data_IF_868652168099
#
_entry.id   IF_868652168099
#
_cell.length_a   1.000
_cell.length_b   1.000
_cell.length_c   1.000
_cell.angle_alpha   90.00
_cell.angle_beta   90.00
_cell.angle_gamma   90.00
#
_symmetry.space_group_name_H-M   'P 1'
#
loop_
_entity.id
_entity.type
_entity.pdbx_description
1 polymer ?
#
# COMPACT_ATOMS: atom_id res chain seq x y z
N UNK A 1 0.96 27.41 -16.42
CA UNK A 1 -0.06 26.57 -15.41
C UNK A 1 0.61 25.80 -14.78
N UNK A 2 0.53 25.24 -14.07
CA UNK A 2 1.40 24.34 -13.41
C UNK A 2 0.93 23.02 -13.69
N UNK A 3 1.32 22.25 -14.08
CA UNK A 3 1.07 20.77 -14.56
C UNK A 3 0.99 19.96 -13.31
N UNK A 4 -0.22 19.75 -13.43
CA UNK A 4 -1.13 18.98 -11.83
C UNK A 4 -1.16 17.68 -12.49
N UNK A 5 -0.78 16.12 -11.37
CA UNK A 5 -1.03 15.18 -11.77
C UNK A 5 -2.65 14.76 -12.12
N UNK A 6 -2.34 14.27 -13.28
CA UNK A 6 -4.14 13.77 -13.64
C UNK A 6 -4.90 12.69 -12.68
N UNK A 7 -6.22 12.64 -12.81
CA UNK A 7 -6.75 11.67 -12.07
C UNK A 7 -7.37 10.59 -13.07
N UNK A 8 -7.21 9.86 -11.79
CA UNK A 8 -6.91 7.94 -12.61
C UNK A 8 -8.26 8.21 -13.59
N UNK A 9 -9.23 8.50 -13.51
CA UNK A 9 -10.20 8.55 -14.20
C UNK A 9 -9.49 8.39 -16.22
N UNK A 10 -9.35 9.63 -16.03
CA UNK A 10 -8.48 10.35 -17.17
C UNK A 10 -7.47 9.74 -17.33
N UNK A 11 -6.90 8.77 -16.42
CA UNK A 11 -5.39 7.71 -16.92
C UNK A 11 -6.10 6.63 -17.72
N UNK A 12 -7.16 6.47 -17.34
CA UNK A 12 -7.39 5.01 -17.34
C UNK A 12 -8.31 4.94 -18.46
N UNK A 13 -8.91 5.76 -19.28
CA UNK A 13 -9.59 6.76 -20.15
C UNK A 13 -8.41 6.49 -21.32
N UNK A 14 -7.47 6.93 -21.36
CA UNK A 14 -6.37 7.42 -22.62
C UNK A 14 -5.46 5.74 -22.87
N UNK A 15 -5.57 4.70 -21.07
CA UNK A 15 -4.91 3.58 -21.73
C UNK A 15 -5.90 2.62 -22.45
N UNK A 16 -7.05 2.93 -22.44
CA UNK A 16 -8.56 2.24 -23.17
C UNK A 16 -8.19 2.74 -24.39
N UNK A 17 -7.66 3.70 -24.75
CA UNK A 17 -7.68 4.37 -26.49
C UNK A 17 -6.05 3.96 -26.45
N UNK A 18 -5.32 3.14 -25.70
CA UNK A 18 -3.90 2.62 -26.35
C UNK A 18 -3.24 4.19 -26.37
N UNK A 19 -3.09 4.86 -25.51
CA UNK A 19 -2.42 6.04 -25.06
C UNK A 19 -1.36 5.98 -23.89
N UNK A 20 -0.38 6.23 -24.49
CA UNK A 20 0.94 6.27 -23.04
C UNK A 20 0.40 7.04 -22.30
N UNK A 21 0.75 6.87 -20.84
CA UNK A 21 0.91 7.66 -19.61
C UNK A 21 2.13 7.58 -19.15
N UNK A 22 2.57 8.50 -17.83
CA UNK A 22 3.57 8.44 -17.48
C UNK A 22 3.18 7.90 -15.84
N UNK A 23 3.87 6.95 -15.24
CA UNK A 23 3.35 6.73 -13.84
C UNK A 23 4.47 6.58 -12.66
N UNK A 24 4.64 7.52 -11.80
CA UNK A 24 5.70 8.43 -10.76
C UNK A 24 5.19 7.76 -9.60
N UNK A 25 6.42 6.87 -8.97
CA UNK A 25 6.42 6.29 -7.57
C UNK A 25 6.87 7.19 -6.75
N UNK A 26 6.61 7.28 -5.52
CA UNK A 26 7.24 8.32 -3.77
C UNK A 26 8.71 8.57 -3.95
N UNK A 27 8.77 9.56 -3.69
CA UNK A 27 10.33 10.35 -3.38
C UNK A 27 10.76 9.55 -2.90
N UNK A 28 10.67 9.03 -1.97
CA UNK A 28 11.25 8.11 -0.50
C UNK A 28 11.36 6.77 -1.22
N UNK A 29 11.27 6.19 -2.18
CA UNK A 29 11.27 4.96 -3.11
C UNK A 29 12.29 5.37 -3.90
N UNK A 30 11.96 4.94 -5.26
CA UNK A 30 13.08 5.54 -6.49
C UNK A 30 12.66 6.59 -6.90
N UNK A 31 11.97 7.62 -7.00
CA UNK A 31 11.25 8.83 -7.47
C UNK A 31 11.08 8.93 -9.04
N UNK A 32 11.22 7.54 -9.46
CA UNK A 32 11.58 7.73 -11.11
C UNK A 32 9.71 7.65 -11.12
N UNK A 33 10.08 7.67 -13.18
CA UNK A 33 8.73 7.94 -13.58
C UNK A 33 8.63 6.83 -14.50
N UNK A 34 7.59 6.03 -14.94
CA UNK A 34 8.02 5.06 -16.05
C UNK A 34 6.82 5.64 -17.13
N UNK A 35 6.78 5.22 -18.73
CA UNK A 35 6.32 5.62 -19.69
C UNK A 35 5.22 3.99 -19.55
N UNK A 36 4.30 3.89 -19.48
CA UNK A 36 3.31 2.79 -19.53
C UNK A 36 2.03 2.97 -20.37
N UNK A 37 2.01 1.97 -20.90
CA UNK A 37 0.66 1.71 -21.63
C UNK A 37 0.20 0.05 -21.57
N UNK A 38 -0.86 0.07 -22.51
CA UNK A 38 -1.45 -1.19 -22.00
C UNK A 38 -1.01 -2.25 -23.08
N UNK A 39 -0.49 -3.66 -22.50
CA UNK A 39 -0.12 -4.69 -23.07
C UNK A 39 -0.88 -4.94 -24.35
N UNK A 40 -2.33 -5.23 -24.36
CA UNK A 40 -3.24 -5.30 -25.64
C UNK A 40 -3.15 -4.25 -26.39
N UNK A 41 -2.50 -3.34 -26.37
CA UNK A 41 -2.41 -2.13 -27.31
C UNK A 41 -1.23 -1.61 -27.76
N UNK A 42 -0.25 -2.47 -27.25
CA UNK A 42 1.32 -1.96 -28.03
C UNK A 42 1.37 -2.39 -29.09
N UNK A 43 1.94 -1.49 -30.06
CA UNK A 43 2.54 -1.60 -31.18
C UNK A 43 3.97 -1.30 -31.72
N UNK A 44 4.48 -1.31 -32.67
CA UNK A 44 5.61 -0.89 -33.01
C UNK A 44 6.01 0.39 -32.61
N UNK A 45 5.30 1.44 -32.78
CA UNK A 45 5.09 2.64 -32.81
C UNK A 45 5.59 3.00 -30.89
N UNK A 46 4.56 2.81 -30.70
CA UNK A 46 4.77 2.76 -29.32
C UNK A 46 6.31 2.16 -28.43
N UNK A 47 6.52 1.23 -28.70
CA UNK A 47 7.63 0.39 -28.51
C UNK A 47 8.93 1.56 -28.73
N UNK A 48 8.99 1.65 -30.27
CA UNK A 48 10.03 2.96 -30.60
C UNK A 48 10.17 4.33 -29.82
N UNK A 49 8.75 4.74 -29.45
CA UNK A 49 8.73 6.07 -28.31
C UNK A 49 9.24 5.66 -27.41
N UNK A 50 9.01 4.38 -26.78
CA UNK A 50 9.73 3.81 -25.35
C UNK A 50 10.85 4.07 -25.87
N UNK A 51 11.52 3.47 -26.84
CA UNK A 51 13.29 2.86 -26.55
C UNK A 51 14.18 4.68 -27.06
N UNK A 52 13.22 5.51 -27.90
CA UNK A 52 13.80 7.01 -28.40
C UNK A 52 13.73 7.75 -27.24
N UNK A 53 12.42 8.26 -26.51
CA UNK A 53 12.07 8.90 -25.63
C UNK A 53 12.39 8.79 -24.27
N UNK A 54 11.65 7.54 -23.91
CA UNK A 54 11.92 6.81 -22.46
C UNK A 54 13.59 6.29 -22.12
N UNK A 55 14.24 5.84 -22.88
CA UNK A 55 15.58 5.16 -23.07
C UNK A 55 15.61 4.33 -21.99
N UNK A 56 14.90 3.99 -21.19
CA UNK A 56 14.71 2.86 -20.14
C UNK A 56 14.43 1.43 -20.67
N UNK A 57 14.78 0.49 -19.61
CA UNK A 57 14.69 -1.25 -20.04
C UNK A 57 12.87 -1.00 -20.27
N UNK A 58 12.71 -1.97 -21.53
CA UNK A 58 11.29 -2.13 -21.76
C UNK A 58 11.13 -3.01 -21.39
N UNK A 59 9.81 -3.64 -20.19
CA UNK A 59 9.90 -4.61 -19.10
C UNK A 59 8.12 -4.63 -19.51
N UNK A 60 7.74 -5.93 -19.16
CA UNK A 60 6.35 -5.85 -18.97
C UNK A 60 6.01 -7.02 -17.99
N UNK A 61 5.19 -5.91 -16.82
CA UNK A 61 4.40 -6.64 -15.75
C UNK A 61 3.62 -7.63 -16.22
N UNK A 62 3.39 -8.30 -15.29
CA UNK A 62 2.46 -9.41 -15.44
C UNK A 62 1.50 -10.13 -14.07
N UNK A 63 0.72 -10.27 -14.16
CA UNK A 63 0.29 -11.23 -12.82
C UNK A 63 0.71 -12.60 -12.37
N UNK A 64 1.41 -12.62 -11.45
CA UNK A 64 1.94 -14.25 -11.05
C UNK A 64 1.16 -15.18 -11.52
N UNK A 65 -0.01 -15.43 -11.85
CA UNK A 65 -0.84 -16.52 -12.38
C UNK A 65 -1.01 -16.58 -13.92
N UNK A 66 -0.33 -15.40 -14.72
CA UNK A 66 0.06 -15.62 -16.13
C UNK A 66 1.70 -15.39 -15.97
N UNK A 67 2.92 -15.02 -15.56
CA UNK A 67 4.02 -15.55 -15.25
C UNK A 67 4.35 -17.32 -15.15
N UNK A 68 2.92 -17.72 -13.73
CA UNK A 68 3.11 -19.47 -13.94
C UNK A 68 2.42 -20.14 -15.10
N UNK A 69 1.59 -19.37 -15.59
CA UNK A 69 0.76 -19.88 -17.16
C UNK A 69 1.93 -20.05 -17.60
N UNK A 70 2.89 -19.41 -18.17
CA UNK A 70 3.82 -19.25 -19.25
C UNK A 70 5.28 -19.79 -18.90
N UNK A 71 5.44 -20.56 -17.82
CA UNK A 71 6.80 -21.34 -16.89
C UNK A 71 7.77 -20.16 -16.91
N UNK A 72 7.40 -18.24 -16.54
CA UNK A 72 8.19 -17.45 -16.45
C UNK A 72 8.76 -17.39 -14.77
N UNK A 73 10.18 -18.50 -14.84
CA UNK A 73 10.80 -18.52 -13.87
C UNK A 73 11.79 -16.67 -13.04
N UNK A 74 11.94 -17.08 -11.75
CA UNK A 74 12.79 -15.70 -11.50
C UNK A 74 14.08 -15.61 -11.96
N UNK A 75 14.30 -14.50 -12.74
CA UNK A 75 15.65 -14.34 -12.86
C UNK A 75 17.11 -14.96 -12.20
N UNK A 76 16.38 -14.87 -11.24
CA UNK A 76 17.27 -14.90 -10.30
C UNK A 76 17.30 -16.41 -8.77
N UNK A 77 18.03 -16.64 -8.25
CA UNK A 77 17.46 -17.95 -6.94
C UNK A 77 16.92 -17.02 -6.23
N UNK A 78 18.32 -16.03 -5.85
CA UNK A 78 18.04 -15.34 -4.34
C UNK A 78 17.84 -13.29 -4.85
N UNK A 79 16.75 -12.55 -4.86
CA UNK A 79 16.65 -11.38 -5.39
C UNK A 79 16.86 -10.42 -4.15
N UNK A 80 18.32 -10.03 -4.55
CA UNK A 80 19.03 -8.88 -3.40
C UNK A 80 18.62 -7.85 -4.14
N UNK A 81 18.29 -7.14 -4.88
CA UNK A 81 17.21 -5.72 -5.46
C UNK A 81 16.97 -5.36 -4.21
N UNK A 82 17.39 -3.98 -3.86
CA UNK A 82 17.14 -2.58 -3.20
C UNK A 82 15.87 -2.50 -2.97
N UNK A 83 15.17 -2.75 -4.02
CA UNK A 83 13.49 -2.55 -4.23
C UNK A 83 12.37 -3.81 -4.65
N UNK A 84 13.70 -5.27 -4.62
CA UNK A 84 12.92 -6.47 -4.77
C UNK A 84 12.16 -6.67 -6.04
N UNK A 85 12.31 -5.94 -7.19
CA UNK A 85 11.75 -6.30 -8.16
C UNK A 85 12.03 -7.98 -8.86
N UNK A 86 10.49 -8.22 -8.96
CA UNK A 86 10.47 -9.77 -9.55
C UNK A 86 10.87 -9.56 -11.03
N UNK A 87 12.17 -9.59 -11.61
CA UNK A 87 12.52 -9.71 -12.94
C UNK A 87 12.28 -11.38 -13.12
N UNK A 88 11.84 -11.30 -13.95
CA UNK A 88 11.76 -13.27 -14.63
C UNK A 88 12.59 -13.57 -15.92
N UNK A 89 13.31 -14.94 -16.24
CA UNK A 89 14.12 -14.73 -17.77
C UNK A 89 13.69 -13.92 -18.66
N UNK A 90 14.35 -13.23 -19.44
CA UNK A 90 13.88 -12.64 -20.59
C UNK A 90 13.03 -13.42 -21.76
N UNK A 91 12.37 -13.15 -22.61
CA UNK A 91 11.36 -13.60 -23.95
C UNK A 91 11.48 -12.45 -25.13
N UNK A 92 11.43 -13.57 -25.98
CA UNK A 92 10.97 -13.10 -27.33
C UNK A 92 10.22 -14.31 -28.02
N UNK A 93 9.44 -13.55 -29.00
CA UNK A 93 7.93 -14.99 -29.55
C UNK A 93 8.93 -15.78 -30.07
N UNK A 94 8.80 -17.20 -30.49
CA UNK A 94 8.83 -18.00 -30.89
C UNK A 94 8.80 -18.19 -32.54
N UNK A 95 8.10 -17.53 -33.29
CA UNK A 95 7.36 -17.09 -34.22
C UNK A 95 7.41 -15.55 -34.90
N UNK A 96 7.26 -15.52 -36.16
CA UNK A 96 7.25 -14.01 -36.34
C UNK A 96 8.05 -12.81 -36.12
N UNK A 97 9.21 -12.91 -36.00
CA UNK A 97 10.15 -12.09 -35.38
C UNK A 97 11.65 -12.52 -36.31
N UNK A 98 12.24 -11.28 -36.41
CA UNK A 98 13.52 -11.57 -36.77
C UNK A 98 14.79 -11.91 -35.82
N UNK A 99 15.17 -10.61 -34.94
CA UNK A 99 16.44 -10.94 -34.17
C UNK A 99 16.21 -10.56 -32.57
N UNK A 100 14.50 -10.49 -32.45
CA UNK A 100 14.07 -10.31 -31.18
C UNK A 100 13.97 -8.60 -30.74
N UNK A 101 15.29 -7.75 -31.45
CA UNK A 101 15.29 -6.29 -31.02
C UNK A 101 14.77 -5.35 -31.15
N UNK A 102 14.04 -5.44 -32.45
CA UNK A 102 13.11 -4.46 -33.06
C UNK A 102 11.99 -4.28 -32.26
N UNK A 103 11.61 -2.45 -32.79
CA UNK A 103 10.11 -2.30 -32.21
C UNK A 103 9.07 -3.25 -32.84
N UNK A 104 9.49 -3.45 -33.50
CA UNK A 104 8.17 -4.46 -34.38
C UNK A 104 8.31 -6.01 -33.39
N UNK A 105 9.55 -6.46 -32.92
CA UNK A 105 9.92 -8.05 -32.59
C UNK A 105 9.37 -7.71 -31.26
N UNK A 106 9.77 -6.91 -30.66
CA UNK A 106 9.20 -7.14 -28.84
C UNK A 106 7.96 -6.70 -28.82
N UNK A 107 7.11 -5.72 -29.81
CA UNK A 107 5.70 -5.62 -29.98
C UNK A 107 5.35 -6.97 -30.30
N UNK A 108 5.37 -7.88 -30.92
CA UNK A 108 5.16 -8.95 -31.36
C UNK A 108 5.44 -9.88 -30.84
N UNK A 109 6.46 -10.16 -29.14
CA UNK A 109 6.79 -11.25 -28.39
C UNK A 109 5.66 -10.54 -27.44
N UNK A 110 5.29 -9.18 -27.07
CA UNK A 110 4.67 -8.44 -26.31
C UNK A 110 3.17 -9.47 -26.23
N UNK A 111 1.98 -9.24 -27.45
CA UNK A 111 1.49 -9.22 -27.70
C UNK A 111 1.33 -10.78 -27.61
N UNK A 112 2.16 -11.86 -28.26
CA UNK A 112 1.88 -13.26 -27.91
C UNK A 112 2.11 -13.95 -26.39
N UNK A 113 2.91 -13.01 -25.70
CA UNK A 113 2.80 -13.15 -24.12
C UNK A 113 1.51 -12.87 -23.53
N UNK A 114 0.72 -12.12 -24.22
CA UNK A 114 -0.59 -11.69 -23.44
C UNK A 114 -1.63 -12.29 -24.02
N UNK A 115 -1.26 -12.89 -25.42
CA UNK A 115 -2.46 -13.67 -26.00
C UNK A 115 -3.37 -14.90 -25.30
N UNK A 116 -4.70 -15.11 -25.04
CA UNK A 116 -5.45 -15.61 -24.55
C UNK A 116 -5.04 -17.36 -25.31
N UNK A 117 -4.71 -18.64 -24.03
CA UNK A 117 -4.08 -19.67 -23.81
C UNK A 117 -2.97 -19.39 -25.00
N UNK A 118 -1.98 -18.76 -24.77
CA UNK A 118 -0.65 -18.32 -25.23
C UNK A 118 0.13 -19.55 -23.78
N UNK A 119 1.17 -19.95 -24.25
CA UNK A 119 1.88 -21.50 -23.81
C UNK A 119 2.93 -20.99 -23.79
N UNK A 120 4.15 -21.78 -22.96
CA UNK A 120 5.49 -21.51 -22.66
C UNK A 120 6.03 -22.13 -23.99
N UNK A 121 5.83 -22.99 -24.81
CA UNK A 121 6.57 -22.78 -26.02
C UNK A 121 6.27 -22.00 -27.21
N UNK A 122 5.47 -20.92 -27.18
CA UNK A 122 5.07 -19.58 -27.65
C UNK A 122 6.25 -18.39 -27.13
N UNK A 123 7.15 -19.11 -26.59
CA UNK A 123 7.96 -18.10 -26.09
C UNK A 123 9.54 -18.95 -26.15
N UNK A 124 10.27 -17.91 -26.31
CA UNK A 124 11.74 -18.74 -26.23
C UNK A 124 13.18 -17.91 -25.25
N UNK A 125 13.56 -18.20 -24.76
CA UNK A 125 14.16 -17.68 -23.52
C UNK A 125 15.79 -17.92 -23.71
N UNK A 126 16.80 -16.73 -23.53
CA UNK A 126 16.61 -15.58 -22.93
C UNK A 126 16.20 -14.88 -24.52
N UNK A 127 15.71 -13.54 -24.11
CA UNK A 127 15.07 -12.69 -25.58
C UNK A 127 14.90 -10.97 -24.84
N UNK A 128 14.67 -10.60 -25.65
CA UNK A 128 14.74 -8.83 -25.48
C UNK A 128 13.34 -7.99 -24.89
N UNK A 129 12.41 -8.93 -24.56
CA UNK A 129 11.60 -8.66 -23.65
C UNK A 129 11.88 -8.71 -22.02
N UNK A 130 11.82 -8.36 -20.94
CA UNK A 130 11.81 -8.49 -19.50
C UNK A 130 10.39 -9.04 -19.04
N UNK A 131 9.93 -10.00 -18.56
CA UNK A 131 9.06 -10.01 -17.68
C UNK A 131 8.83 -10.09 -16.56
N UNK A 132 8.32 -8.54 -15.46
CA UNK A 132 8.19 -8.48 -14.31
C UNK A 132 6.90 -9.13 -14.03
N UNK A 133 7.03 -9.87 -12.30
CA UNK A 133 5.79 -10.42 -11.61
C UNK A 133 5.44 -9.49 -10.46
N UNK A 134 4.53 -9.39 -11.20
CA UNK A 134 3.89 -8.13 -10.02
C UNK A 134 3.06 -9.25 -8.63
N UNK A 135 3.18 -8.57 -7.37
CA UNK A 135 2.83 -8.80 -6.37
C UNK A 135 0.93 -9.35 -6.25
N UNK A 136 0.78 -10.21 -5.79
CA UNK A 136 -1.25 -10.15 -5.39
C UNK A 136 -0.94 -9.41 -4.78
N UNK A 137 -2.37 -8.67 -4.76
CA UNK A 137 -2.66 -7.34 -3.80
C UNK A 137 -2.43 -6.21 -4.76
N UNK A 138 -1.05 -6.10 -5.50
CA UNK A 138 -0.48 -5.07 -6.62
C UNK A 138 -0.17 -4.20 -5.82
N UNK A 139 -0.28 -2.79 -5.93
CA UNK A 139 0.25 -1.70 -5.61
C UNK A 139 -0.34 -1.39 -3.94
N UNK A 140 -1.17 -1.77 -3.17
CA UNK A 140 -1.79 -2.24 -1.88
C UNK A 140 -0.73 -2.93 -1.08
N UNK A 141 0.62 -3.74 -1.85
CA UNK A 141 1.14 -4.73 -1.08
C UNK A 141 2.45 -3.95 -1.57
N UNK A 142 2.81 -3.13 -2.71
CA UNK A 142 4.12 -2.82 -3.52
C UNK A 142 3.63 -2.12 -4.23
N UNK A 143 4.37 -0.54 -3.41
CA UNK A 143 3.99 0.58 -4.19
C UNK A 143 4.81 1.04 -5.33
N UNK A 144 5.03 0.09 -6.65
CA UNK A 144 5.94 0.11 -7.44
C UNK A 144 5.23 0.53 -8.70
N UNK A 145 5.72 0.49 -10.14
CA UNK A 145 5.53 0.59 -11.20
C UNK A 145 4.84 -0.54 -11.56
N UNK A 146 5.55 -1.50 -11.22
CA UNK A 146 5.32 -2.71 -12.07
C UNK A 146 3.70 -3.42 -11.73
N UNK A 147 3.36 -2.89 -10.71
CA UNK A 147 2.07 -3.60 -9.66
C UNK A 147 1.00 -2.09 -9.96
N UNK A 148 1.82 -1.59 -10.43
CA UNK A 148 0.85 0.11 -10.69
C UNK A 148 0.55 0.06 -12.20
N UNK A 149 1.15 -0.77 -12.98
CA UNK A 149 0.80 -0.90 -14.54
C UNK A 149 -0.21 -1.92 -14.65
N UNK A 150 0.34 -2.80 -13.37
CA UNK A 150 -0.66 -4.32 -13.57
C UNK A 150 -2.58 -4.07 -13.37
N UNK A 151 -2.59 -3.32 -11.97
CA UNK A 151 -3.60 -2.42 -11.55
C UNK A 151 -4.94 -1.60 -12.55
N UNK A 152 -3.61 -0.67 -12.68
CA UNK A 152 -4.12 0.25 -14.07
C UNK A 152 -5.31 -0.14 -15.25
N UNK A 153 -4.36 -1.40 -15.69
CA UNK A 153 -4.37 -2.19 -16.62
C UNK A 153 -5.86 -2.62 -16.61
N UNK A 154 -6.29 -3.64 -15.05
CA UNK A 154 -7.15 -4.11 -14.53
C UNK A 154 -8.72 -3.09 -14.33
N UNK A 155 -8.25 -2.40 -13.73
CA UNK A 155 -9.25 -1.20 -13.66
C UNK A 155 -9.73 -0.03 -14.91
N UNK A 156 -8.71 -0.45 -15.91
CA UNK A 156 -8.75 0.05 -17.48
C UNK A 156 -10.13 -1.10 -17.85
N UNK A 157 -10.13 -2.20 -17.33
CA UNK A 157 -11.08 -3.33 -17.46
C UNK A 157 -10.02 -4.13 -19.04
N UNK A 158 -9.33 -4.03 -18.92
CA UNK A 158 -7.95 -4.54 -20.04
C UNK A 158 -7.27 -5.41 -19.80
N UNK A 159 -6.74 -6.25 -20.57
CA UNK A 159 -6.01 -7.37 -19.76
C UNK A 159 -4.74 -6.77 -18.83
N UNK A 160 -4.47 -7.56 -17.45
CA UNK A 160 -3.50 -7.54 -16.64
C UNK A 160 -2.44 -6.99 -16.88
N UNK A 161 -2.24 -6.66 -17.58
CA UNK A 161 -0.55 -6.44 -18.66
C UNK A 161 -0.35 -5.25 -18.97
N UNK A 162 0.80 -4.95 -18.64
CA UNK A 162 1.24 -3.26 -18.96
C UNK A 162 2.65 -3.62 -20.11
N UNK A 163 3.21 -2.36 -20.44
CA UNK A 163 4.18 -2.38 -21.08
C UNK A 163 4.93 -1.24 -20.53
N UNK A 164 6.20 -1.13 -19.79
CA UNK A 164 6.44 -0.12 -19.13
C UNK A 164 8.02 0.10 -19.51
N UNK A 165 8.66 1.55 -19.40
CA UNK A 165 9.58 2.09 -19.85
C UNK A 165 10.51 2.76 -18.72
N UNK A 166 11.06 2.89 -17.90
CA UNK A 166 11.53 4.67 -17.44
C UNK A 166 11.94 5.08 -18.42
N UNK A 167 11.64 6.71 -17.54
CA UNK A 167 12.08 7.70 -18.31
C UNK A 167 13.16 8.43 -18.19
N UNK A 168 14.23 8.73 -18.67
CA UNK A 168 16.10 9.24 -18.64
C UNK A 168 15.84 10.83 -19.41
N UNK A 169 16.77 11.26 -18.57
CA UNK A 169 17.04 12.79 -19.03
C UNK A 169 18.01 12.49 -20.29
N UNK A 170 18.38 13.28 -21.16
CA UNK A 170 19.38 13.16 -22.61
C UNK A 170 20.68 12.99 -22.05
N UNK A 171 21.28 13.30 -20.92
CA UNK A 171 22.55 13.17 -19.81
C UNK A 171 22.87 11.57 -19.28
N UNK A 172 21.28 10.59 -19.51
CA UNK A 172 21.40 9.72 -19.27
C UNK A 172 21.38 9.60 -17.72
N UNK A 173 20.70 10.56 -16.88
CA UNK A 173 20.74 10.49 -15.31
C UNK A 173 19.05 10.02 -15.91
N UNK A 174 18.60 10.10 -14.48
CA UNK A 174 17.06 9.72 -14.33
C UNK A 174 16.28 10.84 -14.36
N UNK A 175 15.11 11.01 -14.85
CA UNK A 175 14.04 11.97 -14.52
C UNK A 175 13.26 11.84 -13.62
N UNK A 176 13.07 12.79 -13.00
CA UNK A 176 12.27 13.34 -11.60
C UNK A 176 11.37 14.42 -11.60
N UNK A 177 9.96 14.36 -11.00
CA UNK A 177 8.85 14.78 -11.32
C UNK A 177 8.52 16.57 -12.20
N UNK A 178 9.70 17.11 -11.50
CA UNK A 178 10.29 18.46 -12.48
C UNK A 178 10.05 18.01 -13.83
N UNK A 179 11.11 17.28 -14.13
CA UNK A 179 11.31 16.79 -15.78
C UNK A 179 10.63 16.16 -16.56
N UNK A 180 9.65 14.75 -15.81
CA UNK A 180 8.77 14.35 -16.18
C UNK A 180 7.53 15.41 -16.43
N UNK A 181 7.61 15.97 -16.18
CA UNK A 181 6.33 17.17 -16.21
C UNK A 181 6.13 18.03 -17.48
N UNK A 182 7.87 18.45 -17.36
CA UNK A 182 7.99 18.90 -19.05
C UNK A 182 8.15 17.94 -20.29
N UNK A 183 8.42 16.77 -20.03
CA UNK A 183 8.36 15.68 -20.85
C UNK A 183 6.51 15.17 -20.72
N UNK A 184 5.93 15.22 -19.90
CA UNK A 184 4.68 15.13 -20.02
C UNK A 184 3.55 16.22 -21.02
N UNK A 185 4.22 17.56 -20.85
CA UNK A 185 3.47 18.82 -21.57
C UNK A 185 3.94 18.70 -23.19
N UNK A 186 5.50 18.37 -23.37
CA UNK A 186 6.06 18.10 -25.01
C UNK A 186 5.08 17.11 -25.82
N UNK A 187 5.25 16.08 -25.08
CA UNK A 187 4.44 14.84 -25.49
C UNK A 187 2.80 14.78 -25.46
N UNK A 188 2.15 15.50 -24.74
CA UNK A 188 1.08 15.38 -24.57
C UNK A 188 0.75 14.05 -23.84
N UNK A 189 1.05 13.84 -23.02
CA UNK A 189 1.36 12.36 -22.45
C UNK A 189 0.89 13.06 -20.86
N UNK A 190 -0.04 12.27 -20.32
CA UNK A 190 -1.21 11.96 -18.70
C UNK A 190 0.12 11.60 -17.66
N UNK A 191 0.55 12.33 -16.94
CA UNK A 191 0.85 11.69 -15.24
C UNK A 191 0.03 11.53 -14.21
N UNK A 192 0.71 10.46 -13.52
CA UNK A 192 -0.24 9.82 -12.46
C UNK A 192 0.84 9.35 -11.13
N UNK A 193 0.47 9.93 -9.66
CA UNK A 193 1.18 8.99 -8.90
C UNK A 193 0.40 7.38 -8.61
N UNK A 194 1.59 6.66 -8.02
CA UNK A 194 0.79 5.42 -7.05
C UNK A 194 0.07 6.20 -5.99
N UNK A 195 0.91 6.96 -5.37
CA UNK A 195 -0.28 7.36 -4.54
C UNK A 195 -1.63 7.92 -4.87
N UNK A 196 -1.95 8.36 -5.84
CA UNK A 196 -2.78 8.64 -6.24
C UNK A 196 -3.94 7.48 -6.61
N UNK A 197 -3.24 6.39 -7.31
CA UNK A 197 -3.80 5.31 -8.08
C UNK A 197 -4.01 4.16 -6.49
N UNK A 198 -3.23 4.20 -5.45
CA UNK A 198 -3.57 3.82 -3.89
C UNK A 198 -4.38 4.24 -3.57
N UNK A 199 -4.84 5.69 -3.39
CA UNK A 199 -5.56 6.08 -3.09
C UNK A 199 -7.15 6.04 -3.54
N UNK A 200 -7.54 5.58 -5.32
CA UNK A 200 -8.17 5.71 -5.94
C UNK A 200 -8.62 3.94 -5.89
N UNK A 201 -8.23 3.18 -5.95
CA UNK A 201 -8.42 1.86 -5.34
C UNK A 201 -8.85 1.56 -3.78
N UNK A 202 -8.52 1.85 -2.56
CA UNK A 202 -9.05 1.96 -1.87
C UNK A 202 -10.15 2.65 -1.16
N UNK A 203 -10.49 3.50 -2.04
CA UNK A 203 -11.84 4.17 -2.03
C UNK A 203 -13.03 3.63 -2.51
N UNK A 204 -12.86 2.31 -3.73
CA UNK A 204 -13.91 1.31 -4.73
C UNK A 204 -13.39 0.04 -4.30
N UNK A 205 -12.46 0.17 -3.77
CA UNK A 205 -12.22 -1.89 -3.28
C UNK A 205 -11.69 -1.98 -1.71
N UNK A 206 -12.93 -2.86 -1.19
CA UNK A 206 -12.83 -3.45 0.16
C UNK A 206 -11.94 -4.36 0.29
N UNK A 207 -10.80 -3.83 0.89
CA UNK A 207 -9.53 -5.42 0.93
C UNK A 207 -9.71 -5.87 2.75
N UNK A 208 -10.98 -5.70 3.27
CA UNK A 208 -11.41 -6.45 4.28
C UNK A 208 -12.95 -6.98 3.99
N UNK A 209 -13.20 -8.17 4.79
CA UNK A 209 -14.51 -9.05 4.87
C UNK A 209 -14.64 -9.31 6.27
N UNK A 210 -15.72 -9.25 6.86
CA UNK A 210 -16.83 -8.81 7.86
C UNK A 210 -16.70 -10.14 7.74
N UNK A 211 -16.21 -10.87 9.20
CA UNK A 211 -16.33 -12.21 10.12
C UNK A 211 -17.55 -11.84 10.92
N UNK A 212 -17.75 -12.97 11.94
CA UNK A 212 -18.82 -13.01 12.66
C UNK A 212 -18.66 -12.09 13.97
N UNK A 213 -19.92 -11.63 14.55
CA UNK A 213 -19.86 -10.58 15.88
C UNK A 213 -20.67 -11.56 17.06
N UNK A 214 -19.64 -11.48 18.03
CA UNK A 214 -20.15 -11.99 19.42
C UNK A 214 -20.18 -10.97 19.90
N UNK A 215 -21.07 -10.99 21.46
CA UNK A 215 -20.90 -10.64 22.83
C UNK A 215 -19.39 -10.80 23.63
N UNK A 216 -18.94 -9.87 23.92
CA UNK A 216 -16.95 -9.85 24.89
C UNK A 216 -17.64 -9.12 25.72
N UNK A 217 -18.05 -9.50 26.96
CA UNK A 217 -17.55 -9.50 28.62
C UNK A 217 -16.41 -9.27 28.71
N UNK A 218 -16.26 -8.22 29.60
CA UNK A 218 -14.36 -8.04 29.54
C UNK A 218 -14.76 -7.05 30.84
N UNK A 219 -13.45 -7.20 31.67
CA UNK A 219 -13.20 -6.44 33.26
C UNK A 219 -13.41 -4.88 33.08
N UNK A 220 -13.97 -4.13 31.30
CA UNK A 220 -13.81 -2.98 31.09
C UNK A 220 -15.41 -2.94 30.94
N UNK A 221 -16.08 -3.32 30.72
CA UNK A 221 -17.40 -3.80 30.12
C UNK A 221 -17.88 -4.60 29.35
N UNK A 222 -18.74 -4.41 28.94
CA UNK A 222 -19.87 -5.19 27.91
C UNK A 222 -19.30 -4.78 26.75
N UNK A 223 -19.03 -5.64 25.23
CA UNK A 223 -18.55 -5.08 24.18
C UNK A 223 -19.63 -6.05 23.46
N UNK A 224 -19.12 -6.00 21.73
CA UNK A 224 -19.55 -6.66 20.69
C UNK A 224 -18.30 -6.40 20.11
N UNK A 225 -17.78 -8.16 20.01
CA UNK A 225 -16.18 -7.54 19.01
C UNK A 225 -17.38 -8.49 17.19
N UNK A 226 -16.39 -7.75 16.67
CA UNK A 226 -16.46 -8.28 15.31
C UNK A 226 -14.87 -8.24 14.64
N UNK A 227 -15.04 -10.00 13.77
CA UNK A 227 -13.65 -9.94 13.27
C UNK A 227 -13.38 -9.53 12.04
N UNK A 228 -12.35 -9.26 10.93
CA UNK A 228 -12.21 -8.95 9.87
C UNK A 228 -11.21 -9.83 9.63
N UNK A 229 -11.51 -10.48 8.32
CA UNK A 229 -9.99 -10.95 7.46
C UNK A 229 -9.83 -9.44 6.50
N UNK A 230 -8.77 -9.64 5.83
CA UNK A 230 -7.64 -8.77 5.31
C UNK A 230 -6.34 -9.48 4.36
N UNK A 231 -6.48 -8.90 3.50
CA UNK A 231 -5.44 -9.58 2.37
C UNK A 231 -3.94 -9.32 2.60
N UNK A 232 -3.98 -8.42 4.05
CA UNK A 232 -2.96 -8.05 4.07
C UNK A 232 -1.86 -8.50 5.43
N UNK A 233 -3.27 -9.33 6.22
CA UNK A 233 -2.97 -9.80 7.11
C UNK A 233 -3.35 -11.75 6.98
N UNK A 234 -2.07 -12.12 7.89
CA UNK A 234 -2.95 -13.78 7.55
C UNK A 234 -3.89 -14.08 8.72
N UNK A 235 -4.13 -12.93 9.80
CA UNK A 235 -4.71 -12.71 11.26
C UNK A 235 -6.15 -12.03 10.79
N UNK A 236 -6.79 -12.06 11.77
CA UNK A 236 -8.14 -11.40 11.54
C UNK A 236 -8.12 -9.59 12.48
N UNK A 237 -8.35 -8.55 11.83
CA UNK A 237 -8.32 -7.39 12.80
C UNK A 237 -9.96 -7.70 13.57
N UNK A 238 -9.57 -6.85 14.77
CA UNK A 238 -11.19 -7.00 15.46
C UNK A 238 -11.82 -5.43 15.84
N UNK A 239 -12.46 -5.49 15.49
CA UNK A 239 -13.89 -3.95 15.98
C UNK A 239 -14.43 -4.13 17.37
N UNK A 240 -13.82 -3.99 18.23
CA UNK A 240 -14.85 -3.92 20.10
C UNK A 240 -15.59 -2.80 20.09
N UNK A 241 -16.82 -3.11 19.75
CA UNK A 241 -17.72 -1.60 19.31
C UNK A 241 -18.72 -2.19 20.76
N UNK A 242 -19.47 -0.66 21.47
CA UNK A 242 -20.41 -0.38 22.44
C UNK A 242 -21.08 0.23 21.58
N UNK A 243 -22.58 0.55 22.28
CA UNK A 243 -24.18 1.51 21.54
C UNK A 243 -24.44 1.02 20.25
N UNK A 244 -24.50 -0.11 20.14
CA UNK A 244 -24.73 -0.44 18.32
C UNK A 244 -24.14 0.04 17.13
N UNK A 245 -22.73 0.45 17.24
CA UNK A 245 -21.75 -0.04 16.18
C UNK A 245 -21.44 -1.32 15.33
N UNK A 246 -21.84 -0.49 14.21
CA UNK A 246 -21.53 -2.02 13.02
C UNK A 246 -22.53 -3.16 13.25
N UNK A 247 -23.89 -2.21 13.88
CA UNK A 247 -24.90 -3.26 13.89
C UNK A 247 -25.35 -3.25 12.41
N UNK A 248 -26.32 -4.52 11.90
CA UNK A 248 -26.48 -4.26 10.71
C UNK A 248 -28.25 -4.38 10.76
N UNK A 249 -28.86 -3.60 9.96
CA UNK A 249 -30.62 -3.85 9.78
C UNK A 249 -30.71 -4.83 9.26
N UNK A 250 -32.60 -5.09 9.01
CA UNK A 250 -33.14 -6.40 8.57
C UNK A 250 -32.92 -7.12 6.88
N UNK A 251 -31.69 -5.62 6.36
CA UNK A 251 -31.10 -6.23 4.93
C UNK A 251 -29.90 -6.42 4.83
N UNK A 252 -29.36 -6.75 6.51
CA UNK A 252 -28.16 -7.09 6.17
C UNK A 252 -26.76 -5.12 5.90
N UNK A 253 -27.42 -4.47 6.17
CA UNK A 253 -26.45 -3.06 5.81
C UNK A 253 -26.63 -2.97 6.74
N UNK A 254 -24.91 -1.91 7.26
CA UNK A 254 -24.60 -1.38 8.18
C UNK A 254 -25.55 -0.30 8.49
N UNK A 255 -25.80 -0.27 9.93
CA UNK A 255 -26.46 1.23 10.43
C UNK A 255 -25.53 2.37 10.45
N UNK A 256 -25.96 3.32 9.68
CA UNK A 256 -25.01 4.23 9.60
C UNK A 256 -25.06 5.00 10.51
N UNK A 257 -23.94 5.96 11.19
CA UNK A 257 -24.16 6.74 12.58
C UNK A 257 -23.78 8.20 12.03
N UNK A 258 -25.12 8.61 12.76
CA UNK A 258 -25.37 10.75 12.17
C UNK A 258 -24.13 11.18 12.74
N UNK A 259 -24.25 11.04 14.03
CA UNK A 259 -23.65 11.73 14.95
C UNK A 259 -21.66 11.19 15.51
N UNK A 260 -21.13 12.18 15.67
CA UNK A 260 -19.77 11.83 15.70
C UNK A 260 -19.90 11.03 16.97
N UNK A 261 -18.44 9.26 16.42
CA UNK A 261 -18.38 8.25 17.75
C UNK A 261 -17.44 8.50 17.68
N UNK A 262 -16.71 8.04 19.11
CA UNK A 262 -15.30 7.98 19.96
C UNK A 262 -14.66 6.57 19.33
N UNK A 263 -13.60 6.82 19.20
CA UNK A 263 -12.64 5.68 18.00
C UNK A 263 -11.21 5.58 18.52
N UNK A 264 -11.30 4.40 18.45
CA UNK A 264 -9.72 4.18 18.98
C UNK A 264 -9.10 3.42 17.63
N UNK A 265 -7.93 3.68 16.90
CA UNK A 265 -7.29 2.94 16.11
C UNK A 265 -6.01 2.27 16.58
N UNK A 266 -5.93 1.41 17.51
CA UNK A 266 -4.50 0.94 17.94
C UNK A 266 -4.11 -0.50 17.32
N UNK A 267 -2.88 -0.23 17.32
CA UNK A 267 -2.01 -1.52 16.34
C UNK A 267 -1.60 -2.24 17.40
N UNK A 268 -1.35 -3.87 17.25
CA UNK A 268 -1.23 -4.95 18.06
C UNK A 268 -0.25 -4.45 18.63
N UNK A 269 0.40 -4.83 19.62
CA UNK A 269 1.70 -4.37 20.62
C UNK A 269 1.44 -6.14 21.67
N UNK A 270 2.06 -7.26 21.41
CA UNK A 270 1.62 -8.23 22.68
C UNK A 270 2.15 -8.53 23.84
N UNK A 271 3.51 -7.19 23.54
CA UNK A 271 4.42 -7.28 24.98
C UNK A 271 3.58 -6.04 25.90
N UNK A 272 2.88 -5.14 25.04
CA UNK A 272 2.36 -4.02 26.23
C UNK A 272 0.73 -4.44 26.86
N UNK A 273 0.16 -5.12 25.39
CA UNK A 273 -1.15 -5.45 25.55
C UNK A 273 -1.44 -6.42 26.46
N UNK A 274 -0.89 -7.67 26.22
CA UNK A 274 -0.79 -9.19 27.10
C UNK A 274 -0.10 -8.74 28.64
N UNK A 275 1.02 -8.66 27.98
CA UNK A 275 2.20 -8.45 29.42
C UNK A 275 2.07 -7.50 30.00
N UNK A 276 1.84 -6.26 29.76
CA UNK A 276 1.88 -5.17 30.55
C UNK A 276 3.69 -4.64 30.62
N UNK A 277 3.62 -4.99 29.16
CA UNK A 277 5.05 -4.24 29.33
C UNK A 277 5.34 -2.70 29.46
N UNK A 278 6.40 -2.51 30.58
CA UNK A 278 6.60 -0.91 30.76
C UNK A 278 7.55 -0.11 30.17
N UNK A 279 8.34 -1.06 28.74
CA UNK A 279 8.89 -0.50 27.60
C UNK A 279 8.12 0.56 26.64
N UNK A 280 6.88 0.70 26.62
CA UNK A 280 5.49 1.24 25.90
C UNK A 280 4.99 1.72 26.52
N UNK A 281 3.42 2.43 26.11
CA UNK A 281 2.50 2.85 26.65
C UNK A 281 1.08 1.73 26.32
N UNK A 282 1.15 1.21 25.41
CA UNK A 282 0.52 0.16 24.49
C UNK A 282 -0.63 -0.37 25.42
N UNK A 283 -0.33 -1.19 26.39
CA UNK A 283 -1.52 -1.59 27.20
C UNK A 283 -2.00 -0.63 27.71
N UNK A 284 -1.71 0.37 28.62
CA UNK A 284 -2.35 1.78 29.28
C UNK A 284 -3.48 2.49 28.07
N UNK A 285 -2.76 2.17 26.71
CA UNK A 285 -3.98 3.24 25.82
C UNK A 285 -4.91 2.48 25.23
N UNK A 286 -4.95 0.80 25.53
CA UNK A 286 -5.54 0.22 25.20
C UNK A 286 -6.70 -0.24 25.91
N UNK A 287 -6.32 -0.29 27.23
CA UNK A 287 -7.42 -0.11 28.82
C UNK A 287 -8.23 1.20 28.48
N UNK A 288 -7.32 2.14 28.63
CA UNK A 288 -7.95 3.89 28.38
C UNK A 288 -9.27 4.07 27.86
N UNK A 289 -8.72 3.75 26.39
CA UNK A 289 -9.51 3.68 25.45
C UNK A 289 -10.99 2.66 25.37
N UNK A 290 -10.86 1.62 25.84
CA UNK A 290 -12.47 0.81 26.24
C UNK A 290 -12.64 1.84 27.77
N UNK A 291 -11.97 1.75 28.71
CA UNK A 291 -13.15 2.66 29.63
C UNK A 291 -13.51 3.73 29.46
N UNK A 292 -12.87 4.24 28.34
CA UNK A 292 -13.67 5.90 27.47
C UNK A 292 -14.71 5.12 26.54
N UNK A 293 -14.78 4.50 25.89
CA UNK A 293 -16.07 4.04 25.25
C UNK A 293 -16.66 3.26 26.10
N UNK A 294 -16.73 2.41 27.11
CA UNK A 294 -17.41 2.34 28.33
C UNK A 294 -18.52 3.23 29.22
N UNK A 295 -17.63 4.33 29.64
CA UNK A 295 -18.17 5.84 29.92
C UNK A 295 -19.32 6.38 28.68
N UNK A 296 -18.97 6.57 27.99
CA UNK A 296 -19.48 7.56 26.95
C UNK A 296 -20.48 6.71 26.24
N UNK A 297 -20.87 5.44 26.87
CA UNK A 297 -21.74 4.20 26.35
C UNK A 297 -22.10 4.10 24.89
N UNK A 298 -21.49 4.45 23.89
CA UNK A 298 -21.09 4.22 22.33
C UNK A 298 -19.49 4.56 21.74
N UNK A 299 -19.16 3.81 21.36
CA UNK A 299 -17.41 3.77 20.72
C UNK A 299 -17.07 2.53 19.54
N UNK A 300 -16.01 2.59 19.29
CA UNK A 300 -15.57 1.70 18.98
C UNK A 300 -14.18 1.20 18.88
N UNK A 301 -13.71 0.31 19.55
CA UNK A 301 -11.91 0.15 19.04
C UNK A 301 -11.50 -0.90 18.03
N UNK A 302 -10.84 -0.52 17.22
CA UNK A 302 -10.35 -0.98 16.06
C UNK A 302 -8.73 -1.26 16.22
N UNK A 303 -8.77 -2.81 16.33
CA UNK A 303 -7.17 -3.39 16.68
C UNK A 303 -6.99 -4.44 15.74
N UNK A 304 -5.73 -3.41 15.28
CA UNK A 304 -4.89 -3.98 13.68
C UNK A 304 -3.89 -5.02 14.03
N UNK A 305 -3.72 -6.13 13.56
CA UNK A 305 -2.95 -7.15 14.02
C UNK A 305 -1.98 -6.18 13.03
N UNK A 306 -0.73 -5.68 13.53
CA UNK A 306 0.15 -4.81 12.71
C UNK A 306 1.18 -4.64 13.85
N UNK A 307 2.26 -6.17 14.54
CA UNK A 307 2.92 -6.08 15.70
C UNK A 307 4.07 -5.31 15.00
N UNK A 308 4.77 -4.63 16.11
CA UNK A 308 5.87 -3.98 15.91
C UNK A 308 5.86 -2.79 15.12
N UNK A 309 5.18 -2.37 14.82
CA UNK A 309 4.64 -1.66 13.66
C UNK A 309 4.73 -2.17 12.31
N UNK A 310 4.14 -3.41 11.92
CA UNK A 310 4.06 -3.79 10.84
C UNK A 310 5.92 -4.82 10.76
N UNK A 311 6.67 -5.17 11.55
CA UNK A 311 7.33 -5.73 11.00
C UNK A 311 7.61 -6.69 11.92
N UNK A 312 6.36 -7.61 12.76
CA UNK A 312 6.00 -8.40 13.01
C UNK A 312 6.96 -8.73 14.82
N UNK A 313 6.51 -9.51 15.18
CA UNK A 313 6.69 -9.83 16.81
C UNK A 313 8.09 -10.16 16.82
N UNK A 314 8.74 -11.17 15.82
CA UNK A 314 10.41 -11.37 15.75
C UNK A 314 11.52 -10.28 15.64
N UNK A 315 10.94 -9.60 14.31
CA UNK A 315 11.75 -8.05 14.43
C UNK A 315 11.54 -7.33 15.64
N UNK A 316 10.77 -7.28 15.87
CA UNK A 316 10.21 -6.26 16.97
C UNK A 316 11.27 -6.84 18.26
N UNK A 317 11.55 -8.02 18.58
CA UNK A 317 12.44 -8.52 19.48
C UNK A 317 13.56 -8.19 19.25
N UNK A 318 14.30 -8.33 18.00
CA UNK A 318 15.47 -7.78 17.21
C UNK A 318 15.81 -6.36 17.46
N UNK A 319 14.95 -5.19 17.15
CA UNK A 319 14.74 -4.03 17.49
C UNK A 319 15.03 -3.92 18.99
N UNK A 320 14.01 -4.58 19.68
CA UNK A 320 14.57 -4.43 21.26
C UNK A 320 15.82 -4.91 21.85
N UNK A 321 16.93 -5.65 21.23
CA UNK A 321 17.74 -6.14 21.37
C UNK A 321 19.23 -4.90 21.19
N UNK A 322 18.72 -4.21 20.00
CA UNK A 322 19.31 -3.30 19.41
C UNK A 322 19.32 -2.15 19.93
N UNK A 323 17.83 -1.99 20.68
CA UNK A 323 17.46 -0.93 21.62
C UNK A 323 18.49 -0.46 23.32
N UNK A 324 18.80 -2.41 23.77
CA UNK A 324 19.14 -2.42 24.71
C UNK A 324 21.36 -2.11 24.19
N UNK A 325 21.37 -1.85 23.06
CA UNK A 325 22.70 -1.49 22.64
C UNK A 325 22.89 -0.31 22.77
N UNK A 326 21.31 0.82 23.15
CA UNK A 326 21.62 2.15 22.73
C UNK A 326 21.14 2.78 21.84
N UNK A 327 20.52 2.01 20.90
CA UNK A 327 19.90 2.45 19.54
C UNK A 327 18.47 2.62 20.26
N UNK A 328 18.26 4.20 19.42
CA UNK A 328 16.37 4.27 19.60
C UNK A 328 15.86 3.40 18.42
N UNK A 329 14.38 3.61 18.87
CA UNK A 329 13.25 2.66 17.81
C UNK A 329 13.34 3.08 16.34
N UNK A 330 13.73 3.82 16.16
CA UNK A 330 13.80 4.49 14.69
C UNK A 330 14.81 4.13 14.05
N UNK A 331 16.27 4.04 14.46
CA UNK A 331 17.80 3.59 14.44
C UNK A 331 17.58 2.09 14.01
N UNK A 332 16.60 1.60 15.50
CA UNK A 332 16.67 -0.12 15.17
C UNK A 332 16.17 -0.21 14.00
N UNK A 333 15.20 0.40 13.70
CA UNK A 333 14.23 -0.60 12.80
C UNK A 333 15.03 -0.14 11.19
N UNK A 334 15.76 1.16 11.08
CA UNK A 334 16.89 0.94 9.71
C UNK A 334 17.51 0.37 10.30
N UNK A 335 18.26 -0.33 10.85
CA UNK A 335 19.04 -0.86 10.80
C UNK A 335 18.70 -2.24 10.91
N UNK A 336 17.98 -2.78 11.16
CA UNK A 336 17.30 -4.01 10.37
C UNK A 336 16.48 -4.35 8.89
N UNK A 337 16.80 -2.86 8.02
CA UNK A 337 16.26 -2.41 6.93
C UNK A 337 14.94 -2.53 6.71
N UNK A 338 13.89 -2.40 7.88
CA UNK A 338 12.66 -1.84 7.44
C UNK A 338 12.62 0.60 7.77
N UNK A 339 11.28 0.30 7.00
CA UNK A 339 10.98 1.76 7.54
C UNK A 339 10.93 2.17 8.90
N UNK A 340 10.49 3.80 9.43
CA UNK A 340 10.38 3.74 10.42
C UNK A 340 8.81 3.26 11.08
N UNK A 341 7.85 3.02 9.97
CA UNK A 341 6.88 2.83 10.26
C UNK A 341 6.00 2.00 8.99
N UNK A 342 6.02 1.30 9.02
CA UNK A 342 5.35 -0.02 7.91
C UNK A 342 3.54 0.06 7.98
N UNK A 343 3.23 0.71 8.93
CA UNK A 343 1.70 0.02 9.28
C UNK A 343 1.03 0.95 8.39
N UNK A 344 -0.36 -0.31 7.76
CA UNK A 344 -1.37 0.29 6.97
C UNK A 344 -2.43 0.73 7.80
N UNK A 345 -2.41 1.92 7.68
CA UNK A 345 -3.90 3.02 8.91
C UNK A 345 -5.11 2.36 7.81
N UNK A 346 -4.94 2.22 6.21
CA UNK A 346 -6.10 2.40 5.09
C UNK A 346 -6.86 1.05 5.34
N UNK A 347 -6.90 -0.04 6.61
CA UNK A 347 -7.36 -1.01 7.03
C UNK A 347 -8.51 -1.04 8.07
N UNK A 348 -7.74 0.19 9.18
CA UNK A 348 -8.65 1.00 9.94
C UNK A 348 -9.46 1.79 9.51
N UNK A 349 -8.92 2.74 8.53
CA UNK A 349 -10.17 3.52 7.86
C UNK A 349 -11.32 2.50 7.26
N UNK A 350 -11.10 1.71 6.48
CA UNK A 350 -12.46 0.28 5.97
C UNK A 350 -13.27 0.03 6.59
N UNK A 351 -12.59 -0.87 7.83
CA UNK A 351 -13.22 -0.91 9.59
C UNK A 351 -13.99 0.03 9.56
N UNK A 352 -13.83 1.21 9.98
CA UNK A 352 -14.94 2.45 9.95
C UNK A 352 -15.61 2.60 9.04
N UNK A 353 -15.73 2.66 8.06
CA UNK A 353 -16.85 2.31 6.76
C UNK A 353 -17.90 1.49 7.08
N UNK A 354 -17.13 0.20 7.56
CA UNK A 354 -18.19 -1.04 7.63
C UNK A 354 -18.42 -0.85 8.58
N UNK A 355 -18.11 -0.40 9.75
CA UNK A 355 -19.19 -0.06 11.06
C UNK A 355 -20.22 1.03 11.09
N UNK A 356 -20.54 1.96 9.67
CA UNK A 356 -21.27 2.94 9.43
C UNK A 356 -20.75 4.27 10.34
N UNK A 357 -19.22 4.50 10.40
CA UNK A 357 -18.34 5.65 10.74
C UNK A 357 -18.09 6.73 9.77
N UNK A 358 -19.03 7.62 9.34
CA UNK A 358 -18.43 8.76 8.89
C UNK A 358 -17.59 10.01 9.40
N UNK A 359 -17.97 10.42 10.68
CA UNK A 359 -17.75 11.37 11.89
C UNK A 359 -17.02 10.18 12.77
N UNK A 360 -15.54 11.08 13.18
CA UNK A 360 -15.36 10.07 14.38
C UNK A 360 -14.86 11.37 15.35
N UNK A 361 -14.89 11.11 17.22
CA UNK A 361 -13.97 11.72 17.69
C UNK A 361 -12.58 10.50 17.52
N UNK A 362 -11.40 10.94 17.59
CA UNK A 362 -10.55 10.14 17.56
C UNK A 362 -9.77 10.21 18.97
N UNK A 363 -9.44 8.66 19.65
CA UNK A 363 -8.46 8.73 20.47
C UNK A 363 -7.02 8.71 20.28
N UNK A 364 -6.13 9.74 19.79
CA UNK A 364 -4.84 9.63 19.66
C UNK A 364 -4.19 10.25 20.00
N UNK A 365 -2.86 10.15 19.90
CA UNK A 365 -1.53 11.23 20.53
C UNK A 365 -0.77 11.43 19.02
N UNK A 366 -0.65 10.64 17.78
CA UNK A 366 -0.12 11.00 16.61
C UNK A 366 -1.22 12.02 15.69
N UNK A 367 -1.06 12.88 15.01
CA UNK A 367 -1.31 13.46 14.08
C UNK A 367 -1.41 12.61 13.12
N UNK A 368 -0.89 11.95 12.55
CA UNK A 368 -0.39 10.98 11.23
C UNK A 368 -1.40 9.94 10.98
N UNK A 369 -2.38 9.69 12.11
CA UNK A 369 -3.41 8.67 11.86
C UNK A 369 -4.70 9.49 11.51
N UNK A 370 -4.97 10.66 11.55
CA UNK A 370 -5.64 11.69 11.44
C UNK A 370 -5.97 12.04 10.14
N UNK A 371 -4.83 12.45 9.35
CA UNK A 371 -4.87 12.74 7.58
C UNK A 371 -4.54 11.57 7.41
N UNK A 372 -4.43 10.31 7.50
CA UNK A 372 -4.67 9.13 6.75
C UNK A 372 -5.77 8.89 6.75
N UNK A 373 -7.14 8.73 7.66
CA UNK A 373 -7.74 8.37 7.80
C UNK A 373 -8.99 9.06 6.98
N UNK A 374 -8.30 10.53 7.09
CA UNK A 374 -9.58 11.57 6.01
C UNK A 374 -9.54 11.32 4.55
N UNK A 375 -8.34 10.92 4.16
CA UNK A 375 -8.23 10.42 2.63
C UNK A 375 -9.04 9.41 2.81
N UNK A 376 -9.32 8.28 3.51
CA UNK A 376 -10.37 7.17 3.26
C UNK A 376 -11.61 8.49 3.35
N UNK A 377 -12.12 8.89 3.76
CA UNK A 377 -13.72 9.85 3.70
C UNK A 377 -14.13 9.53 5.19
N UNK A 378 -12.93 9.36 6.02
CA UNK A 378 -13.38 9.58 7.23
C UNK A 378 -13.49 10.74 7.81
N UNK A 379 -14.28 11.86 8.39
CA UNK A 379 -14.45 12.88 9.21
C UNK A 379 -13.57 13.16 10.55
N UNK A 380 -12.52 13.00 10.82
CA UNK A 380 -12.12 13.54 11.88
C UNK A 380 -12.61 15.25 12.84
N UNK A 381 -13.64 14.88 13.41
CA UNK A 381 -14.39 16.08 14.27
C UNK A 381 -13.71 16.42 15.28
N UNK A 382 -13.28 16.11 16.18
CA UNK A 382 -12.24 15.93 17.44
C UNK A 382 -11.32 14.80 17.61
N UNK A 383 -9.68 16.00 18.34
CA UNK A 383 -8.54 14.73 18.73
C UNK A 383 -9.26 14.77 20.10
N UNK A 384 -8.49 13.30 20.97
CA UNK A 384 -8.61 13.45 22.46
C UNK A 384 -7.24 12.45 22.59
N UNK A 385 -6.68 12.99 23.76
CA UNK A 385 -5.19 12.59 23.70
C UNK A 385 -5.27 11.51 24.79
N UNK A 386 -4.89 10.00 24.36
CA UNK A 386 -4.51 9.32 25.25
C UNK A 386 -2.90 9.25 26.27
N UNK A 387 -3.16 9.87 27.38
CA UNK A 387 -1.77 10.30 28.12
C UNK A 387 -1.77 9.00 29.40
N UNK A 388 -0.43 8.45 28.92
CA UNK A 388 -0.04 7.67 29.96
C UNK A 388 1.06 8.46 31.25
N UNK A 389 0.89 8.21 31.46
CA UNK A 389 1.98 9.03 32.63
C UNK A 389 3.82 7.81 32.62
N UNK A 390 4.60 8.71 32.18
CA UNK A 390 6.17 8.20 31.84
C UNK A 390 6.33 7.82 33.13
N UNK A 391 7.07 6.57 32.56
CA UNK A 391 8.03 6.09 33.76
C UNK A 391 9.12 5.54 33.43
N UNK A 392 9.97 5.32 34.41
CA UNK A 392 11.35 5.03 34.80
C UNK A 392 11.51 4.37 32.92
N UNK A 393 10.98 3.21 32.35
CA UNK A 393 11.19 2.01 31.24
C UNK A 393 10.45 3.04 29.93
N UNK A 394 9.90 3.75 30.21
CA UNK A 394 9.18 4.21 28.83
C UNK A 394 9.71 5.34 28.48
N UNK A 395 10.33 6.74 29.62
CA UNK A 395 10.83 7.89 29.27
C UNK A 395 11.50 8.42 27.74
N UNK A 396 12.15 7.23 27.57
CA UNK A 396 13.57 7.40 26.13
C UNK A 396 12.05 7.36 24.80
N UNK A 397 11.41 5.94 25.48
CA UNK A 397 10.79 6.05 24.28
C UNK A 397 9.55 6.91 24.02
N UNK A 398 8.63 7.75 24.60
CA UNK A 398 7.93 8.76 24.67
C UNK A 398 8.27 9.54 24.28
N UNK A 399 10.16 10.12 24.63
CA UNK A 399 11.33 11.26 23.87
C UNK A 399 11.37 11.31 22.22
N UNK A 400 11.59 9.81 21.81
CA UNK A 400 11.63 9.65 20.64
C UNK A 400 10.77 9.73 19.90
N UNK A 401 9.18 9.08 20.44
CA UNK A 401 8.06 9.63 19.70
C UNK A 401 7.73 11.43 19.72
N UNK A 402 8.50 11.73 20.54
CA UNK A 402 7.95 13.46 20.33
C UNK A 402 8.94 13.85 19.61
N UNK A 403 9.94 13.50 20.03
CA UNK A 403 10.62 14.44 18.94
C UNK A 403 11.35 14.09 17.23
N UNK A 404 10.98 12.64 17.02
CA UNK A 404 11.23 11.93 16.01
C UNK A 404 9.71 11.49 15.09
N UNK A 405 8.52 11.38 15.80
CA UNK A 405 7.47 10.94 14.99
C UNK A 405 6.26 11.89 14.99
N UNK A 406 6.26 12.85 15.71
CA UNK A 406 5.78 13.97 16.00
C UNK A 406 4.68 14.05 16.62
N UNK A 407 4.55 13.31 17.75
CA UNK A 407 3.53 12.77 18.69
C UNK A 407 3.81 14.17 19.68
N UNK A 408 1.84 14.77 20.12
CA UNK A 408 1.67 15.49 20.71
C UNK A 408 1.36 14.63 22.41
N UNK A 409 3.08 15.26 23.10
CA UNK A 409 2.62 14.46 24.13
C UNK A 409 2.85 15.99 25.30
N UNK A 410 2.87 15.71 26.84
CA UNK A 410 3.11 16.69 27.18
C UNK A 410 4.60 17.32 27.30
N UNK A 411 4.86 18.63 27.45
CA UNK A 411 6.02 19.50 27.39
C UNK A 411 7.05 18.72 28.35
N UNK A 412 6.57 18.05 29.96
CA UNK A 412 7.55 17.94 30.74
C UNK A 412 8.22 16.78 30.51
N UNK A 413 8.53 16.06 29.32
CA UNK A 413 8.59 14.78 28.77
C UNK A 413 10.23 14.79 28.30
#
# INVERSE_FOLDING_TARGET
MAVEFSEIPQVLEDLRQGKLIVLVDDEDRENEGDLVCAAEKVTPQIINFMAKFGRGLICLPLTAEKCDSLALYPQTVENTARFGTAFTVSIDAAEGITTGISAADRAKTVQTAIADGAKPTDLVRPGHIFPLRAREGAVLVRAGQTEGAVDLMRLAGLKPAGVICEVMNEDGSMARVPQLLKFCQKHKIKIASIAKLIEYRLQRESQIKRLDCVNLPTDYGEFKMIGYESISSPEPHLAICKGGIGELDEKGKVIEQTEPVLVRVHSECMTGDLFHSQRCECGYQLIAAMKMIEECGKGALIYLRQEGRGIGLTNKLRAYKLQEQGLDTVEANLKLGFMADKRDYGIGAQICRDLGLKKIRILTNNPKKISRLEVYGIKVVEQLPLRAQPGKHNIDYLRTKKRRLGHMLDDDL
#
